data_IF_664422534542
#
_entry.id   IF_664422534542
#
_cell.length_a   1.000
_cell.length_b   1.000
_cell.length_c   1.000
_cell.angle_alpha   90.00
_cell.angle_beta   90.00
_cell.angle_gamma   90.00
#
_symmetry.space_group_name_H-M   'P 1'
#
loop_
_entity.id
_entity.type
_entity.pdbx_description
1 polymer ?
#
# COMPACT_ATOMS: atom_id res chain seq x y z
N UNK A 1 7.92 48.54 -16.57
CA UNK A 1 7.26 46.75 -16.53
C UNK A 1 8.17 45.14 -16.37
N UNK A 2 8.69 45.94 -14.96
CA UNK A 2 9.42 44.39 -14.29
C UNK A 2 9.31 43.94 -13.29
N UNK A 3 8.10 44.91 -12.55
CA UNK A 3 7.89 44.24 -10.96
C UNK A 3 6.43 43.78 -10.98
N UNK A 4 5.95 43.72 -11.55
CA UNK A 4 4.26 43.34 -12.06
C UNK A 4 4.69 41.30 -11.99
N UNK A 5 5.80 40.80 -12.68
CA UNK A 5 5.59 39.37 -13.09
C UNK A 5 5.90 39.11 -11.81
N UNK A 6 6.41 39.34 -10.51
CA UNK A 6 6.90 38.54 -9.51
C UNK A 6 6.06 38.18 -8.43
N UNK A 7 4.71 39.05 -8.53
CA UNK A 7 3.51 38.37 -8.00
C UNK A 7 2.67 37.52 -8.18
N UNK A 8 2.91 36.98 -9.62
CA UNK A 8 1.67 36.26 -9.84
C UNK A 8 2.58 34.74 -9.39
N UNK A 9 3.85 34.49 -9.06
CA UNK A 9 4.82 33.33 -9.18
C UNK A 9 4.75 32.75 -7.97
N UNK A 10 3.71 33.96 -7.04
CA UNK A 10 3.69 33.45 -5.15
C UNK A 10 2.36 32.62 -5.24
N UNK A 11 1.56 33.15 -6.09
CA UNK A 11 0.16 33.10 -5.97
C UNK A 11 -0.44 30.90 -6.01
N UNK A 12 0.79 30.44 -6.47
CA UNK A 12 0.12 28.65 -7.00
C UNK A 12 0.73 28.07 -5.98
N UNK A 13 0.90 28.67 -4.68
CA UNK A 13 2.08 27.83 -3.86
C UNK A 13 0.92 27.29 -2.69
N UNK A 14 -0.22 27.56 -2.50
CA UNK A 14 -1.56 27.15 -1.83
C UNK A 14 -2.62 26.24 -2.14
N UNK A 15 -2.02 25.22 -3.13
CA UNK A 15 -2.72 23.87 -3.10
C UNK A 15 -2.66 23.54 -1.72
N UNK A 16 -3.42 23.55 -0.85
CA UNK A 16 -2.79 22.38 0.85
C UNK A 16 -3.63 21.27 -0.14
N UNK A 17 -2.58 20.20 0.13
CA UNK A 17 -3.32 18.61 -0.57
C UNK A 17 -4.51 18.48 0.36
N UNK A 18 -5.76 18.80 -1.14
CA UNK A 18 -6.46 17.99 0.14
C UNK A 18 -7.02 16.90 0.50
N UNK A 19 -6.75 16.53 1.79
CA UNK A 19 -6.37 15.37 2.12
C UNK A 19 -7.66 14.51 2.02
N UNK A 20 -7.28 13.87 0.95
CA UNK A 20 -8.53 13.25 0.38
C UNK A 20 -8.37 11.55 1.37
N UNK A 21 -9.25 11.36 2.37
CA UNK A 21 -9.29 10.54 3.38
C UNK A 21 -9.60 9.47 2.30
N UNK A 22 -8.64 8.32 2.33
CA UNK A 22 -8.83 7.25 1.96
C UNK A 22 -10.13 6.64 2.08
N UNK A 23 -10.66 6.08 0.81
CA UNK A 23 -12.48 6.12 1.08
C UNK A 23 -12.50 4.38 1.57
N UNK A 24 -13.65 4.00 2.31
CA UNK A 24 -13.82 3.22 2.84
C UNK A 24 -13.66 1.94 2.07
N UNK A 25 -14.31 1.65 0.41
CA UNK A 25 -13.78 0.72 -0.41
C UNK A 25 -12.44 0.68 -0.36
N UNK A 26 -11.44 1.39 -0.62
CA UNK A 26 -10.30 1.67 -0.96
C UNK A 26 -9.55 0.91 0.84
N UNK A 27 -9.93 1.52 2.05
CA UNK A 27 -9.41 0.87 2.85
C UNK A 27 -10.00 -0.45 3.21
N UNK A 28 -11.31 -0.66 3.16
CA UNK A 28 -11.46 -2.40 3.20
C UNK A 28 -10.90 -3.36 2.21
N UNK A 29 -10.40 -2.50 1.16
CA UNK A 29 -9.59 -3.58 -0.03
C UNK A 29 -8.25 -3.39 0.23
N UNK A 30 -7.57 -2.37 0.69
CA UNK A 30 -5.90 -2.10 1.46
C UNK A 30 -6.30 -3.04 2.28
N UNK A 31 -6.90 -3.78 3.46
CA UNK A 31 -6.46 -4.46 4.51
C UNK A 31 -6.88 -5.66 3.93
N UNK A 32 -7.87 -6.01 2.99
CA UNK A 32 -7.95 -7.58 2.38
C UNK A 32 -6.88 -7.81 1.89
N UNK A 33 -6.15 -6.86 0.68
CA UNK A 33 -4.74 -7.21 0.34
C UNK A 33 -3.56 -7.22 1.01
N UNK A 34 -3.49 -6.86 2.20
CA UNK A 34 -2.63 -6.65 3.47
C UNK A 34 -2.22 -8.02 4.26
N UNK A 35 -3.99 -8.67 4.19
CA UNK A 35 -3.85 -10.14 4.88
C UNK A 35 -3.52 -10.98 3.76
N UNK A 36 -3.75 -10.61 2.93
CA UNK A 36 -3.52 -11.53 1.36
C UNK A 36 -1.77 -11.80 1.34
N UNK A 37 -1.40 -10.50 1.41
CA UNK A 37 0.60 -10.66 1.09
C UNK A 37 1.17 -11.27 2.81
N UNK A 38 -0.11 -11.04 3.57
CA UNK A 38 0.55 -11.39 5.12
C UNK A 38 0.70 -12.93 4.66
N UNK A 39 -0.35 -13.77 4.62
CA UNK A 39 -0.54 -14.84 3.78
C UNK A 39 0.08 -15.88 3.24
N UNK A 40 1.01 -14.94 2.47
CA UNK A 40 1.51 -15.13 1.18
C UNK A 40 3.12 -15.72 2.35
N UNK A 41 3.54 -15.26 3.09
CA UNK A 41 4.60 -15.12 3.87
C UNK A 41 4.92 -16.77 4.70
N UNK A 42 2.84 -16.81 5.37
CA UNK A 42 3.23 -18.06 6.08
C UNK A 42 2.45 -19.49 5.32
N UNK A 43 3.21 -19.34 3.74
CA UNK A 43 2.73 -20.38 3.25
C UNK A 43 3.37 -21.76 3.89
N UNK A 44 2.32 -22.97 3.53
CA UNK A 44 2.54 -24.38 3.93
C UNK A 44 3.59 -24.69 3.15
N UNK A 45 4.11 -25.79 3.88
CA UNK A 45 5.51 -26.42 3.59
C UNK A 45 4.85 -27.29 2.82
N UNK A 46 5.97 -27.06 1.67
CA UNK A 46 5.95 -27.72 0.27
C UNK A 46 5.70 -26.76 -0.90
N UNK A 47 4.80 -25.72 -0.91
CA UNK A 47 4.95 -24.60 -1.85
C UNK A 47 6.15 -23.84 -2.53
N UNK A 48 6.15 -23.68 -3.24
CA UNK A 48 7.68 -23.23 -4.05
C UNK A 48 6.23 -21.68 -4.12
N UNK A 49 7.32 -21.28 -3.58
CA UNK A 49 7.30 -20.01 -3.68
C UNK A 49 8.37 -19.05 -3.85
N UNK A 50 8.40 -18.02 -4.98
CA UNK A 50 9.70 -16.85 -5.05
C UNK A 50 10.15 -16.10 -3.93
N UNK A 51 11.50 -15.87 -3.76
CA UNK A 51 11.89 -15.40 -2.33
C UNK A 51 11.65 -13.53 -2.79
N UNK A 52 11.61 -13.43 -3.83
CA UNK A 52 11.55 -12.31 -4.61
C UNK A 52 9.98 -12.04 -4.26
N UNK A 53 8.95 -12.89 -4.45
CA UNK A 53 7.21 -12.55 -4.55
C UNK A 53 6.90 -12.30 -2.77
N UNK A 54 8.00 -13.29 -1.74
CA UNK A 54 7.85 -12.77 -0.65
C UNK A 54 8.15 -11.72 0.18
N UNK A 55 9.18 -10.73 -0.31
CA UNK A 55 10.01 -9.42 -0.15
C UNK A 55 9.00 -8.43 -0.99
N UNK A 56 8.46 -8.49 -2.12
CA UNK A 56 7.52 -7.82 -2.43
C UNK A 56 6.48 -8.15 -1.97
N UNK A 57 5.48 -8.92 -1.34
CA UNK A 57 4.73 -8.48 -0.22
C UNK A 57 4.60 -8.28 0.88
N UNK A 58 6.09 -8.18 1.78
CA UNK A 58 6.21 -7.56 3.08
C UNK A 58 6.51 -6.46 2.59
N UNK A 59 6.73 -5.71 1.76
CA UNK A 59 7.69 -4.56 0.89
C UNK A 59 5.95 -3.59 0.43
N UNK A 60 4.59 -4.32 -0.06
CA UNK A 60 3.56 -4.27 -0.66
C UNK A 60 2.78 -3.98 1.26
N UNK A 61 2.98 -4.68 1.86
CA UNK A 61 2.40 -4.41 3.06
C UNK A 61 2.62 -3.25 3.99
N UNK A 62 3.85 -2.89 3.91
CA UNK A 62 4.36 -1.42 4.56
C UNK A 62 4.10 -0.23 3.85
N UNK A 63 3.68 -0.63 2.50
CA UNK A 63 3.93 0.98 1.69
C UNK A 63 1.98 0.99 1.82
N UNK A 64 1.58 -0.15 1.94
CA UNK A 64 -0.01 0.21 1.76
C UNK A 64 -0.15 0.57 3.46
N UNK A 65 0.18 0.14 4.66
CA UNK A 65 0.39 0.82 5.83
C UNK A 65 0.53 2.29 5.90
N UNK A 66 1.40 2.87 5.14
CA UNK A 66 2.60 4.14 5.35
C UNK A 66 1.48 5.06 4.48
N UNK A 67 0.68 4.41 3.06
CA UNK A 67 -0.40 5.50 2.63
C UNK A 67 -1.56 5.18 3.37
N UNK A 68 -1.85 4.75 4.11
CA UNK A 68 -3.26 4.46 4.84
C UNK A 68 -3.09 5.79 6.25
N UNK A 69 -2.18 5.55 6.62
CA UNK A 69 -1.72 6.85 7.56
C UNK A 69 -1.16 8.40 7.17
N UNK A 70 -0.98 8.13 6.20
CA UNK A 70 -0.65 9.26 5.00
C UNK A 70 -1.90 9.74 4.41
N UNK A 71 -2.73 9.26 4.46
CA UNK A 71 -4.42 9.12 4.16
C UNK A 71 -5.45 9.47 5.12
N UNK A 72 -4.61 9.61 6.68
CA UNK A 72 -5.01 9.93 7.72
C UNK A 72 -6.16 8.87 8.59
N UNK A 73 -5.57 7.52 7.94
CA UNK A 73 -6.30 6.62 8.87
C UNK A 73 -5.62 6.31 9.55
N UNK A 74 -6.11 6.29 10.94
CA UNK A 74 -5.44 5.89 12.67
C UNK A 74 -4.66 4.13 12.97
N UNK A 75 -4.21 4.63 13.08
CA UNK A 75 -3.07 3.24 13.25
C UNK A 75 -3.80 1.80 13.95
N UNK A 76 -4.61 2.29 14.95
CA UNK A 76 -4.99 0.86 15.89
C UNK A 76 -6.10 0.67 14.55
N UNK A 77 -6.99 1.28 14.06
CA UNK A 77 -8.14 1.06 13.11
C UNK A 77 -7.48 0.50 11.85
N UNK A 78 -6.60 0.43 11.54
CA UNK A 78 -5.36 0.33 10.46
C UNK A 78 -5.04 -1.28 10.76
N UNK A 79 -4.74 -1.22 11.70
CA UNK A 79 -3.93 -2.43 12.26
C UNK A 79 -4.92 -3.43 12.81
N UNK A 80 -6.92 -2.90 13.47
CA UNK A 80 -7.59 -3.78 13.27
C UNK A 80 -8.21 -4.54 12.31
N UNK A 81 -8.02 -3.74 11.34
CA UNK A 81 -8.48 -4.38 9.77
C UNK A 81 -7.67 -4.98 9.05
N UNK A 82 -6.51 -4.98 9.00
CA UNK A 82 -5.18 -5.49 8.59
C UNK A 82 -5.30 -7.20 8.92
N UNK A 83 -5.23 -6.90 10.91
CA UNK A 83 -5.35 -8.88 11.76
C UNK A 83 -6.71 -9.49 11.19
N UNK A 84 -8.16 -8.77 10.84
CA UNK A 84 -9.36 -9.59 10.88
C UNK A 84 -9.24 -9.75 9.07
N UNK A 85 -8.28 -9.47 8.14
CA UNK A 85 -7.67 -9.90 6.89
C UNK A 85 -6.97 -11.03 7.09
N UNK A 86 -5.85 -10.89 7.80
CA UNK A 86 -4.97 -12.31 8.31
C UNK A 86 -5.64 -13.06 8.57
N UNK A 87 -6.58 -13.27 9.78
CA UNK A 87 -7.43 -14.61 10.15
C UNK A 87 -7.72 -15.22 8.96
N UNK A 88 -8.73 -14.35 7.92
CA UNK A 88 -9.33 -14.88 6.76
C UNK A 88 -8.88 -15.35 5.94
N UNK A 89 -7.65 -15.08 5.73
CA UNK A 89 -6.58 -15.85 4.64
C UNK A 89 -5.33 -16.78 5.44
N UNK A 90 -5.59 -16.65 6.24
CA UNK A 90 -4.08 -17.37 7.17
C UNK A 90 -4.34 -18.84 6.79
N UNK A 91 -3.23 -19.67 6.27
CA UNK A 91 -3.20 -21.36 6.22
C UNK A 91 -3.67 -21.50 5.13
N UNK A 92 -4.00 -20.07 4.36
CA UNK A 92 -4.32 -20.50 2.60
C UNK A 92 -3.18 -20.98 1.82
N UNK A 93 -3.82 -21.62 1.11
CA UNK A 93 -2.56 -21.92 -0.29
C UNK A 93 -2.38 -20.49 -1.54
N UNK A 94 -1.05 -20.44 -1.80
CA UNK A 94 -0.78 -18.80 -2.38
C UNK A 94 -2.21 -19.47 -3.62
N UNK A 95 -2.26 -18.00 -4.24
CA UNK A 95 -2.73 -17.70 -5.15
C UNK A 95 -2.52 -16.46 -5.96
N UNK A 96 -1.78 -16.90 -6.87
CA UNK A 96 -0.97 -15.53 -8.11
C UNK A 96 -2.13 -14.69 -8.10
N UNK A 97 -3.33 -15.11 -8.67
CA UNK A 97 -4.14 -14.20 -9.64
C UNK A 97 -5.13 -13.54 -8.30
N UNK A 98 -5.01 -13.42 -7.23
CA UNK A 98 -5.36 -12.73 -5.88
C UNK A 98 -4.75 -11.74 -5.49
N UNK A 99 -3.15 -12.43 -5.64
CA UNK A 99 -1.83 -11.87 -5.20
C UNK A 99 -1.41 -10.66 -6.12
N UNK A 100 -1.65 -10.50 -7.39
CA UNK A 100 -1.35 -10.11 -8.26
C UNK A 100 -2.82 -8.78 -8.53
N UNK A 101 -3.87 -9.12 -8.96
CA UNK A 101 -5.18 -8.11 -8.24
C UNK A 101 -4.48 -6.71 -7.55
N UNK A 102 -4.03 -7.88 -6.01
CA UNK A 102 -3.70 -6.54 -5.46
C UNK A 102 -2.38 -5.97 -5.28
N UNK A 103 -1.23 -6.07 -6.44
CA UNK A 103 -0.41 -5.40 -6.97
C UNK A 103 -0.71 -4.44 -7.63
N UNK A 104 -1.72 -4.60 -9.03
CA UNK A 104 -2.41 -3.67 -9.75
C UNK A 104 -3.48 -2.69 -8.76
N UNK A 105 -3.94 -3.08 -7.77
CA UNK A 105 -4.89 -2.39 -7.02
C UNK A 105 -3.92 -1.80 -6.15
N UNK A 106 -2.75 -1.92 -5.64
CA UNK A 106 -2.01 -0.78 -4.93
C UNK A 106 -1.24 -0.17 -5.76
N UNK A 107 -0.57 -0.68 -7.15
CA UNK A 107 -0.46 0.73 -8.05
C UNK A 107 -1.30 1.45 -8.54
N UNK A 108 -2.62 1.67 -8.68
CA UNK A 108 -3.65 2.18 -8.89
C UNK A 108 -4.08 3.10 -7.60
N UNK A 109 -3.85 2.56 -6.54
CA UNK A 109 -3.91 3.59 -5.04
C UNK A 109 -3.35 4.28 -4.58
N UNK A 110 -2.16 4.21 -4.78
CA UNK A 110 -1.05 5.10 -4.42
C UNK A 110 0.09 5.62 -5.27
N UNK A 111 -0.17 7.07 -5.18
CA UNK A 111 0.68 7.82 -6.33
C UNK A 111 2.14 7.21 -6.22
N UNK A 112 2.57 6.69 -7.02
CA UNK A 112 4.07 5.70 -7.96
C UNK A 112 4.12 4.58 -6.38
N UNK A 113 3.16 4.09 -6.59
CA UNK A 113 2.95 3.07 -5.65
C UNK A 113 4.07 1.90 -5.90
N UNK A 114 4.36 1.04 -7.20
CA UNK A 114 5.52 0.45 -8.45
C UNK A 114 6.42 0.96 -7.37
N UNK A 115 7.27 2.20 -7.63
CA UNK A 115 8.42 2.37 -6.95
C UNK A 115 8.32 2.93 -6.15
N UNK A 116 7.20 2.91 -5.05
CA UNK A 116 7.34 3.05 -2.98
C UNK A 116 7.93 1.49 -3.21
N UNK A 117 7.11 0.39 -3.45
CA UNK A 117 7.72 -0.94 -3.43
C UNK A 117 8.89 -1.53 -3.49
N UNK A 118 9.68 -0.63 -5.09
CA UNK A 118 10.55 -1.47 -5.04
C UNK A 118 11.57 -0.39 -3.88
N UNK A 119 11.39 0.28 -3.76
CA UNK A 119 12.18 1.23 -2.72
C UNK A 119 12.06 0.62 -1.75
N UNK A 120 10.96 0.16 -1.10
CA UNK A 120 10.92 -0.79 0.21
C UNK A 120 11.57 -1.89 0.17
N UNK A 121 11.74 -3.02 -0.97
CA UNK A 121 12.40 -4.27 -1.52
C UNK A 121 13.85 -3.80 -1.30
N UNK A 122 14.54 -2.72 -2.02
CA UNK A 122 15.81 -2.32 -1.99
C UNK A 122 16.11 -2.26 -0.39
N UNK A 123 15.67 -2.16 0.46
CA UNK A 123 16.17 -1.76 1.81
C UNK A 123 16.60 -3.21 2.43
N UNK A 124 15.86 -4.19 2.07
CA UNK A 124 15.99 -5.84 2.36
C UNK A 124 17.18 -6.45 2.39
N UNK A 125 17.89 -5.75 1.42
CA UNK A 125 19.75 -5.71 0.99
C UNK A 125 20.34 -4.77 1.42
#
# INVERSE_FOLDING_TARGET
MKKIIYFFLIYTYFLSPASANMSDDDKSRAWDCSGIYMANYFLPSGETFEYSMKEKSMASVKVLKNYALEMGVNEQIWDKGVNKAVDKHYGSKYNEKKTEACHVFLERLIPNGKKRVSKVVQTLY
#
